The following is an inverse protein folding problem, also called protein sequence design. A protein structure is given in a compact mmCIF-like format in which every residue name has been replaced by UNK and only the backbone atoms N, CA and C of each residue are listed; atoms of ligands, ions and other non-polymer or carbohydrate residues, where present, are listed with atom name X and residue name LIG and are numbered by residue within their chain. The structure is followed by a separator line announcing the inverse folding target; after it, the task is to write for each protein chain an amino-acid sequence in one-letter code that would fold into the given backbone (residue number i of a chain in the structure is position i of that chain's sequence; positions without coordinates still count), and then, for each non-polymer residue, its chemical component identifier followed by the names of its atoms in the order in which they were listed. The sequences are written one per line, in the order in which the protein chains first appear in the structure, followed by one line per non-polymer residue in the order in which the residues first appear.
data_IF_501710810221
#
_entry.id   IF_501710810221
#
_cell.length_a   1.000
_cell.length_b   1.000
_cell.length_c   1.000
_cell.angle_alpha   90.00
_cell.angle_beta   90.00
_cell.angle_gamma   90.00
#
_symmetry.space_group_name_H-M   'P 1'
#
loop_
_entity.id
_entity.type
_entity.pdbx_description
1 polymer ?
#
# COMPACT_ATOMS: atom_id res chain seq x y z
N UNK A 1 21.27 10.72 -17.92
CA UNK A 1 20.69 9.21 -17.18
C UNK A 1 20.56 8.37 -18.69
N UNK A 2 21.46 7.19 -17.79
CA UNK A 2 21.81 6.21 -18.82
C UNK A 2 21.27 4.99 -18.16
N UNK A 3 19.92 4.24 -18.74
CA UNK A 3 19.87 2.97 -18.12
C UNK A 3 19.57 2.02 -19.11
N UNK A 4 19.89 0.35 -18.78
CA UNK A 4 19.32 -0.66 -19.19
C UNK A 4 18.15 -1.35 -20.16
N UNK A 5 17.29 -0.66 -19.49
CA UNK A 5 16.03 -0.94 -19.39
C UNK A 5 14.65 0.07 -19.17
N UNK A 6 13.69 0.03 -20.06
CA UNK A 6 12.67 0.97 -19.61
C UNK A 6 11.30 0.10 -19.61
N UNK A 7 10.25 0.66 -18.71
CA UNK A 7 8.56 -0.07 -19.34
C UNK A 7 8.19 0.83 -20.55
N UNK A 8 7.82 -0.35 -20.74
CA UNK A 8 6.59 0.19 -22.42
C UNK A 8 5.45 -0.43 -22.27
N UNK A 9 4.79 0.28 -22.29
CA UNK A 9 3.07 -0.35 -22.14
C UNK A 9 2.82 -0.68 -23.04
N UNK A 10 1.81 -1.98 -23.11
CA UNK A 10 0.81 -2.50 -24.18
C UNK A 10 0.13 -1.49 -25.17
N UNK A 11 -0.34 -0.23 -24.40
CA UNK A 11 -1.46 0.44 -24.95
C UNK A 11 -0.48 1.61 -25.72
N UNK A 12 0.89 1.72 -25.17
CA UNK A 12 1.74 2.44 -26.54
C UNK A 12 1.70 2.41 -27.28
N UNK A 13 2.38 0.89 -27.77
CA UNK A 13 1.98 -0.11 -29.14
C UNK A 13 0.99 0.31 -29.98
N UNK A 14 -0.15 -0.01 -28.86
CA UNK A 14 -1.26 -0.43 -29.71
C UNK A 14 -1.71 1.09 -30.24
N UNK A 15 -1.42 2.03 -29.59
CA UNK A 15 -1.27 3.31 -30.14
C UNK A 15 -0.63 3.61 -31.31
N UNK A 16 0.53 3.53 -30.97
CA UNK A 16 1.70 3.79 -32.19
C UNK A 16 1.38 2.88 -33.77
N UNK A 17 1.17 1.26 -33.46
CA UNK A 17 0.76 1.07 -34.74
C UNK A 17 -0.14 1.01 -35.37
N UNK A 18 -1.68 2.15 -35.07
CA UNK A 18 -2.40 3.08 -36.02
C UNK A 18 -1.78 3.60 -36.71
N UNK A 19 -0.75 4.16 -36.12
CA UNK A 19 0.08 5.32 -37.27
C UNK A 19 0.25 4.83 -38.74
N UNK A 20 0.72 5.89 -39.51
CA UNK A 20 1.45 5.56 -40.77
C UNK A 20 2.98 4.69 -40.49
N UNK A 21 3.36 3.71 -41.08
CA UNK A 21 4.99 3.52 -40.86
C UNK A 21 6.26 4.71 -40.65
N UNK A 22 6.38 5.76 -41.83
CA UNK A 22 7.13 6.66 -41.64
C UNK A 22 6.90 7.24 -39.97
N UNK A 23 5.63 7.39 -39.50
CA UNK A 23 5.79 8.24 -38.11
C UNK A 23 5.64 7.34 -37.14
N UNK A 24 5.39 5.78 -37.35
CA UNK A 24 5.96 4.72 -36.26
C UNK A 24 7.40 4.98 -36.40
N UNK A 25 8.52 4.91 -37.26
CA UNK A 25 9.42 4.71 -37.06
C UNK A 25 9.98 6.16 -36.45
N UNK A 26 9.79 7.05 -36.53
CA UNK A 26 9.76 8.49 -35.69
C UNK A 26 9.76 8.37 -33.83
N UNK A 27 8.21 7.70 -34.16
CA UNK A 27 7.94 7.27 -32.54
C UNK A 27 9.26 6.11 -31.94
N UNK A 28 9.02 5.40 -31.93
CA UNK A 28 9.85 4.33 -31.32
C UNK A 28 11.17 5.07 -31.04
N UNK A 29 12.28 5.32 -31.90
CA UNK A 29 13.50 5.70 -31.59
C UNK A 29 13.64 7.21 -31.01
N UNK A 30 12.59 7.55 -30.98
CA UNK A 30 12.09 8.83 -29.94
C UNK A 30 11.96 8.83 -28.58
N UNK A 31 11.01 7.56 -28.91
CA UNK A 31 11.11 7.06 -26.96
C UNK A 31 11.94 6.28 -26.46
N UNK A 32 12.66 5.55 -27.15
CA UNK A 32 13.88 4.95 -26.82
C UNK A 32 14.84 5.78 -26.35
N UNK A 33 15.06 7.09 -26.79
CA UNK A 33 16.36 7.62 -27.02
C UNK A 33 16.10 8.82 -25.48
N UNK A 34 14.57 8.71 -25.38
CA UNK A 34 14.33 9.80 -23.90
C UNK A 34 14.28 8.41 -23.16
N UNK A 35 13.63 7.48 -23.28
CA UNK A 35 13.20 6.99 -21.67
C UNK A 35 14.75 6.09 -21.27
N UNK A 36 16.14 6.00 -22.11
CA UNK A 36 17.11 5.08 -21.84
C UNK A 36 18.23 6.15 -21.61
N UNK A 37 18.05 7.70 -22.36
CA UNK A 37 19.43 8.52 -22.20
C UNK A 37 18.69 9.92 -21.57
N UNK A 38 17.41 9.68 -21.44
CA UNK A 38 16.65 11.29 -21.30
C UNK A 38 17.04 12.21 -22.52
N UNK A 39 17.26 11.56 -23.35
CA UNK A 39 17.45 12.85 -24.64
C UNK A 39 16.34 13.24 -25.11
N UNK A 40 15.68 14.47 -24.91
CA UNK A 40 14.80 14.88 -25.83
C UNK A 40 14.73 14.89 -27.71
N UNK A 41 13.78 14.28 -28.23
CA UNK A 41 14.00 13.65 -29.70
C UNK A 41 13.86 15.32 -29.92
N UNK A 42 14.56 15.37 -31.40
CA UNK A 42 14.28 16.57 -32.37
C UNK A 42 14.12 15.64 -33.56
N UNK A 43 13.54 16.93 -34.17
CA UNK A 43 12.33 16.93 -36.27
C UNK A 43 11.56 15.62 -36.00
N UNK A 44 10.49 15.89 -34.70
CA UNK A 44 9.69 14.97 -35.27
C UNK A 44 8.52 15.36 -35.94
N UNK A 45 7.47 14.75 -36.99
CA UNK A 45 6.12 15.40 -37.04
C UNK A 45 5.57 15.77 -36.21
N UNK A 46 4.45 16.65 -36.65
CA UNK A 46 3.40 17.12 -35.95
C UNK A 46 2.54 16.02 -35.01
N UNK A 47 2.91 14.54 -35.76
CA UNK A 47 1.67 13.54 -35.08
C UNK A 47 2.84 13.01 -34.41
N UNK A 48 4.02 12.25 -34.89
CA UNK A 48 4.95 12.12 -33.85
C UNK A 48 5.16 12.65 -32.45
N UNK A 49 5.59 13.69 -32.63
CA UNK A 49 5.58 14.85 -31.34
C UNK A 49 4.43 15.14 -30.30
N UNK A 50 2.92 15.09 -31.13
CA UNK A 50 1.83 14.95 -30.26
C UNK A 50 1.67 13.68 -29.45
N UNK A 51 2.15 12.06 -30.16
CA UNK A 51 2.18 10.98 -29.48
C UNK A 51 3.05 11.28 -28.44
N UNK A 52 4.26 11.02 -28.91
CA UNK A 52 5.62 11.73 -27.71
C UNK A 52 5.32 12.41 -26.55
N UNK A 53 4.51 13.41 -26.46
CA UNK A 53 3.83 14.55 -25.23
C UNK A 53 3.08 14.21 -24.80
N UNK A 54 1.94 13.02 -25.31
CA UNK A 54 1.28 12.14 -24.53
C UNK A 54 1.86 11.21 -23.56
N UNK A 55 2.78 10.32 -24.07
CA UNK A 55 3.23 9.31 -23.32
C UNK A 55 4.48 10.23 -22.84
N UNK A 56 5.62 10.72 -22.60
CA UNK A 56 6.69 11.19 -21.81
C UNK A 56 6.07 11.29 -20.31
N UNK A 57 4.71 11.88 -19.88
CA UNK A 57 4.76 11.58 -18.36
C UNK A 57 4.47 10.30 -17.84
N UNK A 58 4.25 9.47 -18.66
CA UNK A 58 4.28 8.09 -17.87
C UNK A 58 5.80 7.46 -18.11
N UNK A 59 6.70 7.98 -18.71
CA UNK A 59 8.40 7.72 -18.62
C UNK A 59 8.68 8.45 -17.75
N UNK A 60 8.32 9.50 -17.63
CA UNK A 60 8.91 10.46 -16.54
C UNK A 60 8.34 9.87 -15.25
N UNK A 61 7.17 9.40 -14.78
CA UNK A 61 6.72 8.91 -13.38
C UNK A 61 7.76 7.62 -13.27
N UNK A 62 7.31 6.62 -14.14
CA UNK A 62 8.26 5.59 -14.35
C UNK A 62 10.06 5.43 -14.17
N UNK A 63 10.38 7.12 -14.60
CA UNK A 63 11.99 7.19 -14.49
C UNK A 63 11.92 8.16 -13.12
N UNK A 64 11.17 8.75 -12.22
CA UNK A 64 11.33 9.32 -11.34
C UNK A 64 11.42 7.99 -10.16
N UNK A 65 10.70 6.68 -10.38
CA UNK A 65 10.29 5.83 -9.57
C UNK A 65 11.65 5.12 -9.24
N UNK A 66 12.25 5.00 -10.78
CA UNK A 66 13.44 4.12 -10.80
C UNK A 66 14.79 4.59 -10.19
N UNK A 67 14.76 6.10 -10.33
CA UNK A 67 15.57 7.12 -9.12
C UNK A 67 15.11 6.88 -8.07
N UNK A 68 14.61 7.26 -7.39
CA UNK A 68 13.88 6.67 -6.36
C UNK A 68 14.10 5.40 -5.50
N UNK A 69 14.21 4.63 -6.10
CA UNK A 69 14.65 3.02 -6.25
C UNK A 69 15.72 2.55 -6.14
N UNK A 70 16.83 3.53 -6.69
CA UNK A 70 18.38 3.58 -6.67
C UNK A 70 18.55 3.74 -5.12
N UNK A 71 17.72 5.35 -4.72
CA UNK A 71 18.15 5.89 -2.98
C UNK A 71 17.74 4.34 -2.51
N UNK A 72 17.01 3.49 -2.68
CA UNK A 72 16.60 2.13 -1.08
C UNK A 72 15.05 2.18 -0.79
N UNK A 73 14.57 1.37 -0.87
CA UNK A 73 13.48 1.64 0.42
C UNK A 73 13.72 2.12 1.73
N UNK A 74 12.87 1.83 2.31
CA UNK A 74 12.67 2.34 3.73
C UNK A 74 14.43 2.02 4.51
N UNK A 75 14.89 3.03 4.88
CA UNK A 75 16.15 3.08 5.55
C UNK A 75 16.40 1.74 5.93
N UNK A 76 17.19 1.21 5.68
CA UNK A 76 17.67 0.06 6.82
C UNK A 76 18.13 1.05 8.08
N UNK A 77 17.34 0.64 9.67
CA UNK A 77 17.66 1.33 10.49
C UNK A 77 19.48 1.46 10.64
N UNK A 78 20.18 1.91 10.38
CA UNK A 78 21.57 2.22 10.52
C UNK A 78 21.55 2.33 12.23
N UNK A 79 21.83 1.07 12.93
CA UNK A 79 22.36 0.83 14.10
C UNK A 79 23.39 1.50 14.28
N UNK A 80 23.46 3.04 14.04
CA UNK A 80 24.25 4.11 14.46
C UNK A 80 24.29 3.46 15.96
N UNK A 81 25.36 3.48 16.55
CA UNK A 81 26.37 2.75 17.70
C UNK A 81 25.88 3.96 18.85
N UNK A 82 24.83 4.42 18.99
CA UNK A 82 24.28 5.40 20.28
C UNK A 82 23.91 3.73 20.39
N UNK A 83 24.32 3.23 22.08
CA UNK A 83 23.77 2.63 22.87
C UNK A 83 22.47 2.51 22.94
N UNK A 84 22.05 1.76 22.83
CA UNK A 84 20.20 1.26 23.10
C UNK A 84 20.43 -0.04 23.13
N UNK A 85 20.69 -0.13 24.62
CA UNK A 85 20.78 -1.75 25.37
C UNK A 85 19.75 -2.33 24.07
N UNK A 86 20.50 -3.86 23.80
CA UNK A 86 19.87 -4.28 23.07
C UNK A 86 18.69 -4.74 23.89
N UNK A 87 17.65 -4.97 23.20
CA UNK A 87 16.06 -4.88 23.95
C UNK A 87 15.64 -5.99 24.09
N UNK A 88 16.07 -6.79 25.68
CA UNK A 88 16.06 -8.02 26.48
C UNK A 88 14.73 -8.35 27.01
N UNK A 89 13.69 -7.81 26.70
CA UNK A 89 12.60 -7.75 27.57
C UNK A 89 11.72 -9.45 26.65
N UNK A 90 11.44 -10.10 27.59
CA UNK A 90 10.51 -11.16 27.00
C UNK A 90 9.00 -10.75 26.65
N UNK A 91 8.49 -11.88 26.08
CA UNK A 91 7.01 -11.64 25.92
C UNK A 91 6.16 -11.36 27.60
N UNK A 92 6.61 -12.16 28.31
CA UNK A 92 5.89 -11.70 29.55
C UNK A 92 6.30 -10.58 30.29
N UNK A 93 7.53 -9.86 29.98
CA UNK A 93 7.65 -8.25 30.73
C UNK A 93 6.85 -7.74 29.91
N UNK A 94 7.03 -7.80 28.20
CA UNK A 94 6.77 -6.74 27.40
C UNK A 94 4.80 -6.66 27.81
N UNK A 95 4.45 -8.03 27.82
CA UNK A 95 2.81 -8.17 28.61
C UNK A 95 2.68 -6.98 29.99
N UNK A 96 3.19 -7.58 30.49
CA UNK A 96 3.09 -7.44 31.75
C UNK A 96 3.46 -5.39 32.07
N UNK A 97 4.08 -5.15 30.69
CA UNK A 97 4.49 -3.54 31.32
C UNK A 97 2.71 -3.29 30.57
N UNK A 98 2.33 -3.72 29.04
CA UNK A 98 1.20 -3.14 28.68
C UNK A 98 0.35 -3.29 29.63
N UNK A 99 0.17 -4.13 30.69
CA UNK A 99 -0.88 -3.84 31.91
C UNK A 99 -0.97 -2.94 33.04
N UNK A 100 0.27 -2.92 32.84
CA UNK A 100 0.06 -1.73 34.05
C UNK A 100 0.53 -0.77 33.41
N UNK A 101 0.37 0.20 32.13
CA UNK A 101 0.52 1.18 31.38
C UNK A 101 -1.71 1.35 31.34
N UNK A 102 -2.28 2.39 32.43
CA UNK A 102 -3.40 2.71 32.36
C UNK A 102 -3.52 3.64 30.59
N UNK A 103 -2.41 4.08 30.41
CA UNK A 103 -2.90 4.96 29.33
C UNK A 103 -3.04 4.70 28.27
N UNK A 104 -2.57 3.49 27.81
CA UNK A 104 -2.35 2.28 26.62
C UNK A 104 -3.83 1.10 27.20
N UNK A 105 -4.08 0.89 28.06
CA UNK A 105 -4.95 0.11 28.63
C UNK A 105 -6.10 1.27 28.08
N UNK A 106 -6.41 2.03 28.52
CA UNK A 106 -7.56 2.99 28.02
C UNK A 106 -8.22 3.25 26.85
N UNK A 107 -6.98 3.50 26.14
CA UNK A 107 -6.68 3.36 23.96
C UNK A 107 -7.35 2.43 23.91
N UNK A 108 -6.85 1.32 23.82
CA UNK A 108 -7.44 -0.11 23.54
C UNK A 108 -8.79 -0.24 23.73
N UNK A 109 -9.07 -0.04 25.34
CA UNK A 109 -10.29 -0.39 25.31
C UNK A 109 -11.47 0.57 24.54
N UNK A 110 -11.15 2.12 24.68
CA UNK A 110 -11.93 2.39 23.61
C UNK A 110 -12.07 2.38 22.45
N UNK A 111 -10.77 1.78 21.75
CA UNK A 111 -10.79 1.74 20.05
C UNK A 111 -11.37 0.15 19.88
N UNK A 112 -11.22 -0.75 20.28
CA UNK A 112 -12.01 -2.10 20.20
C UNK A 112 -13.52 -2.59 20.93
N UNK A 113 -13.73 -1.09 21.59
CA UNK A 113 -15.32 -1.19 22.16
C UNK A 113 -15.26 -1.84 23.31
N UNK A 114 -14.23 -2.52 24.04
CA UNK A 114 -14.51 -3.51 25.18
C UNK A 114 -14.18 -2.68 26.82
N UNK A 115 -14.39 -4.03 28.06
CA UNK A 115 -14.48 -3.61 28.84
C UNK A 115 -12.51 -3.75 29.13
N UNK A 116 -12.28 -3.24 30.87
CA UNK A 116 -10.99 -3.31 31.09
C UNK A 116 -11.05 -5.33 31.09
N UNK A 117 -11.93 -5.93 31.98
CA UNK A 117 -11.56 -7.39 32.12
C UNK A 117 -11.48 -8.39 31.06
N UNK A 118 -12.24 -7.76 29.51
CA UNK A 118 -12.11 -8.22 28.52
C UNK A 118 -10.84 -7.52 27.73
N UNK A 119 -10.00 -6.77 28.08
CA UNK A 119 -8.98 -6.20 27.32
C UNK A 119 -7.64 -6.92 28.42
N UNK A 120 -7.66 -7.49 29.76
CA UNK A 120 -7.05 -8.34 30.78
C UNK A 120 -6.91 -9.77 29.73
N UNK A 121 -8.07 -10.41 29.53
CA UNK A 121 -8.07 -11.96 28.76
C UNK A 121 -7.78 -11.79 27.74
N UNK A 122 -7.67 -10.57 26.31
CA UNK A 122 -7.23 -10.54 25.09
C UNK A 122 -6.08 -10.68 25.21
N UNK A 123 -5.38 -9.68 26.62
CA UNK A 123 -3.96 -9.69 26.67
C UNK A 123 -2.81 -10.99 26.99
N UNK A 124 -3.73 -11.96 27.96
CA UNK A 124 -3.40 -13.16 28.00
C UNK A 124 -3.49 -14.00 27.36
N UNK A 125 -4.59 -13.57 26.14
CA UNK A 125 -4.39 -14.63 25.12
C UNK A 125 -3.50 -14.49 23.97
N UNK A 126 -3.04 -13.12 23.86
CA UNK A 126 -2.13 -12.72 22.93
C UNK A 126 -0.69 -13.52 23.46
N UNK A 127 -0.17 -12.72 24.96
CA UNK A 127 0.94 -13.66 25.51
C UNK A 127 0.68 -15.09 25.08
N UNK A 128 0.01 -16.18 25.25
CA UNK A 128 -0.17 -17.57 24.65
C UNK A 128 0.39 -17.48 23.09
N UNK A 129 -0.07 -16.79 22.49
CA UNK A 129 0.10 -16.52 20.87
C UNK A 129 1.56 -16.35 20.62
N UNK A 130 2.30 -15.48 21.31
CA UNK A 130 3.94 -15.30 21.75
C UNK A 130 4.75 -16.35 21.63
N UNK A 131 4.50 -16.83 22.32
CA UNK A 131 4.99 -18.08 23.03
C UNK A 131 4.70 -19.62 22.64
N UNK A 132 3.63 -19.37 21.54
CA UNK A 132 3.52 -20.48 20.70
C UNK A 132 4.63 -20.02 19.50
N UNK A 133 4.60 -18.66 18.89
CA UNK A 133 5.43 -18.19 17.84
C UNK A 133 6.81 -18.45 18.42
N UNK A 134 7.06 -18.36 19.79
CA UNK A 134 8.55 -18.70 20.30
C UNK A 134 9.11 -20.26 19.81
N UNK A 135 8.17 -21.36 20.18
CA UNK A 135 8.29 -22.43 19.70
C UNK A 135 8.59 -22.75 18.37
N UNK A 136 7.84 -22.35 18.01
CA UNK A 136 7.38 -22.68 15.88
C UNK A 136 8.68 -21.70 15.39
N UNK A 137 9.13 -20.48 15.78
CA UNK A 137 10.03 -19.64 14.96
C UNK A 137 11.40 -19.48 15.65
N UNK A 138 11.66 -19.64 16.55
CA UNK A 138 12.66 -19.40 17.59
C UNK A 138 12.88 -18.12 18.17
N UNK A 139 11.77 -17.40 17.83
CA UNK A 139 11.73 -15.70 18.34
C UNK A 139 11.42 -15.36 19.74
N UNK A 140 12.47 -15.10 20.67
CA UNK A 140 11.81 -14.84 21.97
C UNK A 140 11.34 -13.76 22.49
N UNK A 141 11.59 -12.15 21.68
CA UNK A 141 10.81 -11.39 21.73
C UNK A 141 10.84 -10.15 20.86
N UNK A 142 10.35 -9.38 20.66
CA UNK A 142 10.05 -8.35 19.48
C UNK A 142 11.21 -7.70 19.73
N UNK A 143 10.91 -6.78 18.45
CA UNK A 143 11.99 -5.79 17.78
C UNK A 143 12.14 -4.49 19.07
N UNK A 144 11.12 -4.33 20.13
CA UNK A 144 11.01 -3.28 20.66
C UNK A 144 9.57 -3.30 20.99
N UNK A 145 9.81 -2.70 22.48
CA UNK A 145 7.85 -2.57 23.05
C UNK A 145 7.25 -2.04 21.92
N UNK A 146 7.05 -0.89 21.58
CA UNK A 146 5.97 -0.52 20.22
C UNK A 146 6.26 -1.48 19.34
N UNK A 147 6.94 -2.55 18.69
CA UNK A 147 6.50 -3.55 18.18
C UNK A 147 5.40 -4.50 18.66
N UNK A 148 5.82 -4.94 19.57
CA UNK A 148 5.02 -5.45 20.80
C UNK A 148 3.59 -4.94 20.62
N UNK A 149 3.25 -3.85 21.18
CA UNK A 149 1.70 -2.88 21.14
C UNK A 149 1.22 -2.92 19.64
N UNK A 150 2.42 -2.49 18.59
CA UNK A 150 1.66 -2.82 17.25
C UNK A 150 1.34 -4.07 16.65
N UNK A 151 1.84 -4.82 17.71
CA UNK A 151 1.26 -6.47 16.79
C UNK A 151 0.22 -7.14 17.79
N UNK A 152 0.21 -6.33 19.45
CA UNK A 152 -1.19 -6.51 20.23
C UNK A 152 -2.34 -6.12 19.14
N UNK A 153 -2.10 -5.14 18.50
CA UNK A 153 -3.38 -4.19 17.81
C UNK A 153 -3.79 -4.75 16.39
N UNK A 154 -2.77 -4.73 15.81
CA UNK A 154 -2.92 -6.05 14.75
C UNK A 154 -3.39 -7.34 14.96
N UNK A 155 -3.02 -8.39 16.30
CA UNK A 155 -3.64 -9.27 16.45
C UNK A 155 -5.09 -9.17 16.72
N UNK A 156 -5.57 -7.95 18.20
CA UNK A 156 -6.60 -8.30 17.89
C UNK A 156 -7.57 -8.18 16.90
N UNK A 157 -7.70 -7.03 16.06
CA UNK A 157 -8.05 -7.14 14.60
C UNK A 157 -8.64 -7.86 13.98
N UNK A 158 -7.65 -8.93 13.53
CA UNK A 158 -7.45 -10.00 13.23
C UNK A 158 -8.71 -11.51 14.19
N UNK A 159 -8.15 -11.53 15.02
CA UNK A 159 -9.22 -12.43 16.09
C UNK A 159 -10.09 -11.79 16.39
N UNK A 160 -10.69 -10.81 16.55
CA UNK A 160 -11.83 -9.70 16.91
C UNK A 160 -12.47 -9.24 15.74
N UNK A 161 -12.78 -9.22 14.62
CA UNK A 161 -13.62 -8.66 13.48
C UNK A 161 -14.44 -7.95 13.96
N UNK A 162 -14.34 -6.59 14.37
CA UNK A 162 -15.87 -6.00 14.83
C UNK A 162 -16.68 -6.25 13.37
N UNK A 163 -17.84 -6.47 13.48
CA UNK A 163 -18.99 -6.63 12.84
C UNK A 163 -19.03 -5.09 12.83
N UNK A 164 -18.98 -4.72 11.46
CA UNK A 164 -19.71 -3.60 10.47
C UNK A 164 -21.14 -3.76 10.93
N UNK A 165 -21.54 -2.51 11.34
CA UNK A 165 -22.84 -2.74 11.79
C UNK A 165 -23.48 -2.90 10.13
N UNK A 166 -24.65 -3.91 10.29
CA UNK A 166 -25.25 -4.46 9.13
C UNK A 166 -26.51 -3.51 9.27
N UNK A 167 -26.84 -2.59 8.53
CA UNK A 167 -27.86 -1.71 8.36
C UNK A 167 -29.19 -2.42 8.53
N UNK A 168 -29.59 -2.72 9.64
CA UNK A 168 -30.90 -3.37 9.92
C UNK A 168 -31.81 -2.54 8.56
N UNK A 169 -32.43 -4.11 7.97
CA UNK A 169 -33.54 -3.86 7.01
C UNK A 169 -34.92 -4.19 8.13
N UNK A 170 -35.62 -3.07 8.55
CA UNK A 170 -36.70 -2.88 8.69
C UNK A 170 -37.34 -1.86 8.26
N UNK A 171 -37.88 -1.67 6.97
CA UNK A 171 -39.13 -0.92 6.65
C UNK A 171 -39.43 -1.56 5.35
N UNK A 172 -40.59 -1.71 5.22
CA UNK A 172 -41.27 -2.18 4.34
C UNK A 172 -42.37 -1.55 3.44
N UNK A 173 -42.47 -1.43 2.31
CA UNK A 173 -43.47 -0.80 1.75
C UNK A 173 -43.73 0.76 1.52
N UNK A 174 -43.05 1.58 0.75
CA UNK A 174 -44.26 2.44 -0.26
C UNK A 174 -43.29 3.18 -1.21
N UNK A 175 -42.48 2.49 -2.05
CA UNK A 175 -42.34 3.28 -3.55
C UNK A 175 -42.93 2.52 -4.59
N UNK A 176 -43.15 3.34 -5.43
CA UNK A 176 -43.48 2.83 -6.82
C UNK A 176 -42.30 2.04 -7.70
N UNK A 177 -42.69 1.15 -8.37
CA UNK A 177 -42.01 0.65 -9.01
C UNK A 177 -40.87 0.97 -9.74
N UNK A 178 -39.74 1.00 -10.11
CA UNK A 178 -39.05 1.90 -11.02
C UNK A 178 -39.18 1.23 -12.70
N UNK A 179 -39.04 2.03 -13.57
CA UNK A 179 -39.00 1.51 -15.16
C UNK A 179 -38.08 0.77 -15.23
N UNK A 180 -37.88 -0.13 -15.47
CA UNK A 180 -37.28 -1.06 -16.28
C UNK A 180 -36.30 -0.46 -17.77
N UNK A 181 -34.76 0.36 -17.12
CA UNK A 181 -34.38 1.02 -18.28
C UNK A 181 -33.14 -0.05 -18.58
N UNK A 182 -33.09 -0.40 -19.63
CA UNK A 182 -32.36 -1.01 -20.74
C UNK A 182 -31.07 0.02 -21.00
N UNK A 183 -30.61 -0.17 -19.65
CA UNK A 183 -28.72 0.13 -19.19
C UNK A 183 -27.63 -0.66 -19.66
N UNK A 184 -26.98 -0.75 -20.60
CA UNK A 184 -25.76 -1.31 -21.06
C UNK A 184 -24.45 -0.98 -20.83
N UNK A 185 -24.07 -1.55 -19.58
CA UNK A 185 -22.73 -0.87 -19.24
C UNK A 185 -21.68 -1.45 -20.01
N UNK A 186 -21.16 -0.36 -20.39
CA UNK A 186 -20.03 0.01 -21.14
C UNK A 186 -19.17 0.69 -20.34
N UNK A 187 -17.80 -0.06 -19.70
CA UNK A 187 -16.93 0.18 -18.28
C UNK A 187 -16.43 1.32 -18.86
N UNK A 188 -15.83 2.16 -17.51
CA UNK A 188 -14.83 3.39 -17.27
C UNK A 188 -14.61 3.71 -16.44
N UNK A 189 -13.86 3.19 -15.91
CA UNK A 189 -13.16 3.88 -13.90
C UNK A 189 -13.16 5.32 -14.02
N UNK A 190 -13.54 6.15 -13.53
CA UNK A 190 -12.87 7.61 -12.78
C UNK A 190 -13.67 8.58 -11.90
N UNK A 191 -13.00 8.32 -10.89
CA UNK A 191 -14.06 9.16 -9.72
C UNK A 191 -13.85 10.84 -10.08
N UNK A 192 -14.73 11.78 -10.71
CA UNK A 192 -14.34 13.03 -10.35
C UNK A 192 -14.71 13.87 -9.33
N UNK A 193 -13.25 14.06 -8.75
CA UNK A 193 -13.59 14.77 -7.54
C UNK A 193 -13.76 16.40 -8.61
N UNK A 194 -14.41 17.21 -8.03
CA UNK A 194 -15.17 18.53 -8.23
C UNK A 194 -16.08 18.58 -9.73
#
# INVERSE_FOLDING_TARGET
MERESFIFYRSFYEAIKCMPPDVQAEIYPALCEYALFGRLPKNLSDVAKGMFTLIKPNIDVNTTRFENGKKGGRKKKNRTASSKEAYTQTYEQEVEQMRNDEEWRKTICEDFNITTEEYEKRLSRFLNRCNEDKERKGKEHHDSFVDCQSHLRYWMSKAYPTAQPTANNENVDNDPPFPASDYTFNGGFGGVDV
#
